data_IF_417675379459
#
_entry.id   IF_417675379459
#
_cell.length_a   1.000
_cell.length_b   1.000
_cell.length_c   1.000
_cell.angle_alpha   90.00
_cell.angle_beta   90.00
_cell.angle_gamma   90.00
#
_symmetry.space_group_name_H-M   'P 1'
#
loop_
_entity.id
_entity.type
_entity.pdbx_description
1 polymer ?
#
# COMPACT_ATOMS: atom_id res chain seq x y z
N UNK A 1 20.73 44.12 70.89
CA UNK A 1 21.08 42.60 69.99
C UNK A 1 19.80 41.97 69.69
N UNK A 2 19.05 42.12 68.52
CA UNK A 2 17.58 41.77 68.34
C UNK A 2 18.13 40.83 67.49
N UNK A 3 17.00 39.70 67.32
CA UNK A 3 17.71 38.88 65.93
C UNK A 3 16.47 39.09 64.95
N UNK A 4 16.36 39.13 63.70
CA UNK A 4 15.83 39.48 62.51
C UNK A 4 15.14 38.31 62.28
N UNK A 5 14.11 38.29 61.93
CA UNK A 5 13.03 37.77 60.95
C UNK A 5 13.57 36.78 59.85
N UNK A 6 13.47 35.56 59.89
CA UNK A 6 14.40 34.97 58.03
C UNK A 6 12.47 35.21 56.99
N UNK A 7 12.89 35.85 56.57
CA UNK A 7 12.18 36.25 55.55
C UNK A 7 12.13 34.94 54.91
N UNK A 8 10.95 34.43 54.24
CA UNK A 8 10.46 32.63 53.48
C UNK A 8 10.39 33.20 51.81
N UNK A 9 11.27 32.90 51.15
CA UNK A 9 11.66 33.29 49.74
C UNK A 9 10.53 32.08 48.88
N UNK A 10 9.74 32.66 48.42
CA UNK A 10 8.70 31.45 47.70
C UNK A 10 8.77 32.26 46.41
N UNK A 11 9.37 31.13 45.79
CA UNK A 11 10.06 30.50 44.31
C UNK A 11 8.66 30.88 43.59
N UNK A 12 8.20 31.81 42.84
CA UNK A 12 7.62 31.86 41.56
C UNK A 12 7.38 30.80 41.14
N UNK A 13 6.23 29.65 41.05
CA UNK A 13 5.81 28.96 39.95
C UNK A 13 5.83 29.25 38.51
N UNK A 14 6.48 29.23 37.42
CA UNK A 14 6.59 29.57 36.01
C UNK A 14 5.33 28.95 35.31
N UNK A 15 4.66 30.51 34.73
CA UNK A 15 3.28 30.18 34.15
C UNK A 15 3.38 29.66 32.94
N UNK A 16 2.20 29.14 33.14
CA UNK A 16 1.47 27.59 32.27
C UNK A 16 0.56 27.92 30.83
N UNK A 17 2.36 28.80 30.44
CA UNK A 17 2.14 28.99 28.99
C UNK A 17 2.94 28.19 27.97
N UNK A 18 3.45 27.41 28.23
CA UNK A 18 4.28 26.42 27.71
C UNK A 18 3.79 24.83 27.64
N UNK A 19 2.15 24.73 27.86
CA UNK A 19 1.95 23.41 27.49
C UNK A 19 1.64 23.19 25.89
N UNK A 20 2.65 22.23 25.82
CA UNK A 20 2.50 20.95 24.64
C UNK A 20 2.23 21.80 23.51
N UNK A 21 2.67 22.15 22.79
CA UNK A 21 2.82 22.03 21.24
C UNK A 21 3.41 20.56 20.85
N UNK A 22 2.45 20.01 20.69
CA UNK A 22 2.42 18.87 20.39
C UNK A 22 2.91 18.58 18.79
N UNK A 23 4.59 17.95 18.72
CA UNK A 23 5.29 19.03 17.77
C UNK A 23 4.89 17.64 16.44
N UNK A 24 4.01 18.38 15.54
CA UNK A 24 2.99 17.86 14.20
C UNK A 24 4.36 17.89 13.40
N UNK A 25 4.64 16.46 13.47
CA UNK A 25 5.83 15.56 13.03
C UNK A 25 4.62 15.27 11.19
N UNK A 26 4.87 16.38 10.14
CA UNK A 26 4.47 15.84 8.57
C UNK A 26 4.26 14.69 8.67
N UNK A 27 3.39 13.67 7.95
CA UNK A 27 3.05 12.84 7.78
C UNK A 27 4.22 12.14 6.96
N UNK A 28 4.73 10.99 6.64
CA UNK A 28 5.70 10.17 6.23
C UNK A 28 5.06 10.06 4.86
N UNK A 29 6.31 10.56 3.52
CA UNK A 29 5.19 9.67 1.69
C UNK A 29 6.19 8.53 2.06
N UNK A 30 5.05 7.38 2.43
CA UNK A 30 4.63 5.86 2.25
C UNK A 30 3.56 5.59 2.33
N UNK A 31 2.29 6.33 1.84
CA UNK A 31 1.36 5.85 1.81
C UNK A 31 1.09 5.70 0.12
N UNK A 32 0.73 4.32 0.27
CA UNK A 32 0.89 3.82 -1.81
C UNK A 32 -0.31 3.91 -2.14
N UNK A 33 -0.43 4.48 -3.29
CA UNK A 33 -1.34 4.56 -4.44
C UNK A 33 -1.54 3.70 -5.38
N UNK A 34 -2.89 3.74 -5.79
CA UNK A 34 -3.17 2.50 -6.77
C UNK A 34 -1.75 2.37 -7.81
N UNK A 35 -1.83 3.49 -7.92
CA UNK A 35 -0.35 4.26 -9.07
C UNK A 35 0.74 3.38 -8.84
N UNK A 36 0.88 3.15 -7.36
CA UNK A 36 1.98 2.53 -6.88
C UNK A 36 3.21 3.88 -6.80
N UNK A 37 2.30 5.07 -6.64
CA UNK A 37 3.30 6.24 -5.65
C UNK A 37 3.43 6.48 -4.61
N UNK A 38 3.98 7.14 -4.13
CA UNK A 38 4.07 6.85 -2.37
C UNK A 38 3.70 8.39 -2.42
N UNK A 39 2.93 8.66 -1.04
CA UNK A 39 2.12 10.04 -0.74
C UNK A 39 2.13 10.49 0.65
N UNK A 40 2.54 11.66 1.15
CA UNK A 40 2.66 11.83 2.68
C UNK A 40 0.76 12.44 2.75
N UNK A 41 0.12 11.81 3.84
CA UNK A 41 -0.95 11.55 4.61
C UNK A 41 -1.23 10.78 5.52
N UNK A 42 -2.05 11.93 6.61
CA UNK A 42 -2.64 11.16 8.09
C UNK A 42 -3.45 9.93 7.72
N UNK A 43 -3.62 9.90 6.65
CA UNK A 43 -4.68 8.77 6.41
C UNK A 43 -3.90 7.11 7.10
N UNK A 44 -4.62 6.43 7.55
CA UNK A 44 -4.00 5.01 7.63
C UNK A 44 -4.40 3.96 6.81
N UNK A 45 -3.44 2.94 6.75
CA UNK A 45 -3.91 1.83 5.63
C UNK A 45 -4.16 0.70 7.20
N UNK A 46 -4.75 -0.30 6.09
CA UNK A 46 -4.95 -1.71 6.89
C UNK A 46 -3.92 -2.90 6.21
N UNK A 47 -3.22 -2.51 5.41
CA UNK A 47 -2.08 -3.60 5.08
C UNK A 47 -0.94 -2.83 5.56
N UNK A 48 0.74 -3.42 5.45
CA UNK A 48 2.09 -3.19 5.46
C UNK A 48 2.36 -3.01 4.23
N UNK A 49 3.39 -3.20 3.33
CA UNK A 49 4.62 -3.62 2.57
C UNK A 49 5.77 -3.00 2.55
N UNK A 50 6.63 -3.53 1.60
CA UNK A 50 8.11 -3.83 1.63
C UNK A 50 8.83 -3.44 0.13
N UNK A 51 9.33 -2.59 -0.82
CA UNK A 51 9.87 -2.57 -1.96
C UNK A 51 11.40 -2.29 -1.98
N UNK A 52 11.97 -3.16 -0.61
CA UNK A 52 13.01 -2.17 0.11
C UNK A 52 13.37 -1.18 0.34
N UNK A 53 14.92 -0.92 0.90
CA UNK A 53 15.41 0.04 1.40
C UNK A 53 15.21 1.56 0.05
N UNK A 54 14.30 2.19 0.35
CA UNK A 54 13.87 3.10 -0.73
C UNK A 54 14.51 4.52 -0.05
N UNK A 55 15.27 5.10 1.09
CA UNK A 55 15.81 6.28 1.57
C UNK A 55 17.19 6.44 1.07
N UNK A 56 17.22 7.25 1.03
CA UNK A 56 18.41 8.23 0.52
C UNK A 56 19.45 8.71 2.24
N UNK A 57 20.77 8.71 2.45
CA UNK A 57 21.10 8.76 3.74
C UNK A 57 21.11 10.14 4.73
N UNK A 58 20.24 11.06 3.79
CA UNK A 58 19.40 12.07 4.38
C UNK A 58 17.86 11.20 5.16
N UNK A 59 17.40 10.22 4.76
CA UNK A 59 16.54 9.77 5.20
C UNK A 59 14.96 9.90 4.00
N UNK A 60 15.30 10.86 3.01
CA UNK A 60 14.86 11.41 2.13
C UNK A 60 14.31 10.05 1.30
N UNK A 61 13.09 9.77 0.50
CA UNK A 61 12.70 8.89 -0.77
C UNK A 61 13.57 9.23 -1.68
N UNK A 62 14.61 8.07 -2.42
CA UNK A 62 15.52 8.49 -3.19
C UNK A 62 15.05 7.60 -4.72
N UNK A 63 14.17 6.36 -4.41
CA UNK A 63 13.91 5.38 -5.69
C UNK A 63 12.89 4.59 -5.32
N UNK A 64 12.03 4.15 -5.91
CA UNK A 64 10.80 3.81 -6.34
C UNK A 64 10.74 2.13 -5.49
N UNK A 65 12.13 1.59 -6.04
CA UNK A 65 12.45 -0.25 -5.13
C UNK A 65 13.28 -0.15 -5.09
N UNK A 66 14.27 -1.07 -4.28
CA UNK A 66 15.68 -1.78 -4.45
C UNK A 66 15.52 -3.27 -5.11
N UNK A 67 14.01 -3.43 -5.26
CA UNK A 67 14.28 -5.06 -6.02
C UNK A 67 13.23 -5.35 -6.61
N UNK A 68 12.51 -6.89 -6.43
CA UNK A 68 11.46 -7.23 -7.64
C UNK A 68 10.31 -7.80 -6.29
N UNK A 69 10.95 -8.24 -5.28
CA UNK A 69 10.20 -8.84 -4.22
C UNK A 69 8.71 -7.52 -3.55
N UNK A 70 7.92 -7.18 -4.25
CA UNK A 70 7.01 -6.04 -3.54
C UNK A 70 5.94 -6.93 -2.91
N UNK A 71 5.95 -7.04 -1.34
CA UNK A 71 5.20 -7.46 -0.65
C UNK A 71 4.00 -6.79 0.22
N UNK A 72 2.74 -6.90 0.26
CA UNK A 72 2.37 -6.90 1.27
C UNK A 72 2.04 -7.69 2.63
N UNK A 73 1.77 -7.01 3.77
CA UNK A 73 2.26 -7.62 5.12
C UNK A 73 1.24 -7.25 5.98
N UNK A 74 0.57 -8.00 7.22
CA UNK A 74 0.16 -7.92 8.02
C UNK A 74 0.53 -6.37 9.12
N UNK A 75 -0.47 -5.77 9.12
CA UNK A 75 0.21 -4.28 10.66
C UNK A 75 1.15 -4.92 11.90
N UNK A 76 1.22 -6.28 12.08
CA UNK A 76 1.79 -6.58 13.28
C UNK A 76 2.77 -7.78 13.10
N UNK A 77 4.40 -7.63 13.61
CA UNK A 77 4.94 -8.83 13.71
C UNK A 77 4.16 -10.25 14.62
N UNK A 78 4.73 -11.29 13.63
CA UNK A 78 4.19 -12.86 14.05
C UNK A 78 4.66 -12.81 15.09
N UNK A 79 5.99 -12.26 15.67
CA UNK A 79 6.30 -12.82 17.17
C UNK A 79 6.12 -12.13 18.53
N UNK A 80 4.96 -11.08 18.16
CA UNK A 80 4.34 -10.29 19.07
C UNK A 80 5.49 -8.97 19.95
N UNK A 81 6.75 -8.90 18.71
CA UNK A 81 7.65 -7.94 19.36
C UNK A 81 7.07 -6.79 18.43
N UNK A 82 7.67 -5.30 19.01
CA UNK A 82 7.40 -4.43 18.48
C UNK A 82 8.42 -3.70 17.08
N UNK A 83 7.84 -3.79 15.79
CA UNK A 83 8.74 -3.66 15.01
C UNK A 83 9.68 -2.33 14.97
N UNK A 84 11.00 -2.62 15.21
CA UNK A 84 11.44 -1.00 14.93
C UNK A 84 11.12 -0.68 13.35
N UNK A 85 10.64 0.27 13.19
CA UNK A 85 10.12 0.75 11.94
C UNK A 85 11.31 1.75 11.77
N UNK A 86 11.82 1.66 10.59
CA UNK A 86 12.27 2.86 9.53
C UNK A 86 14.20 2.94 10.81
N UNK A 87 14.34 1.84 10.36
CA UNK A 87 16.11 1.84 10.58
C UNK A 87 16.61 2.07 9.10
N UNK A 88 17.74 3.02 9.36
CA UNK A 88 18.39 3.13 7.91
C UNK A 88 19.41 1.79 7.78
N UNK A 89 19.28 1.58 6.27
CA UNK A 89 19.50 0.14 5.65
C UNK A 89 18.63 -0.84 5.51
N UNK A 90 17.66 -0.70 6.82
CA UNK A 90 16.32 -1.30 6.34
C UNK A 90 15.17 -1.34 5.32
N UNK A 91 14.10 -2.07 4.94
CA UNK A 91 13.33 -2.36 4.28
C UNK A 91 12.60 -0.46 4.71
N UNK A 92 11.97 0.26 3.80
CA UNK A 92 11.16 1.65 4.08
C UNK A 92 9.93 0.49 4.21
N UNK A 93 8.86 1.04 5.60
CA UNK A 93 7.53 0.52 5.38
C UNK A 93 6.69 1.41 4.91
N UNK A 94 6.06 0.88 4.09
CA UNK A 94 4.87 0.89 3.46
C UNK A 94 3.52 0.72 3.72
N UNK A 95 2.50 1.69 3.34
CA UNK A 95 1.44 1.62 3.84
C UNK A 95 0.03 1.29 2.63
N UNK A 96 -1.06 0.77 2.53
CA UNK A 96 -2.20 0.54 1.94
C UNK A 96 -3.28 0.38 2.49
N UNK A 97 -3.93 1.59 2.06
CA UNK A 97 -5.74 1.37 2.36
C UNK A 97 -6.46 0.07 2.53
N UNK A 98 -6.16 -1.18 1.57
CA UNK A 98 -6.16 -2.47 1.77
C UNK A 98 -5.80 -3.29 0.52
N UNK A 99 -5.70 -4.56 0.19
CA UNK A 99 -5.49 -5.73 -0.41
C UNK A 99 -5.84 -5.36 -2.11
N UNK A 100 -6.69 -4.64 -2.42
CA UNK A 100 -7.14 -3.96 -3.86
C UNK A 100 -5.92 -3.42 -4.31
N UNK A 101 -5.92 -2.34 -3.25
CA UNK A 101 -4.53 -1.30 -3.39
C UNK A 101 -3.28 -1.88 -3.66
N UNK A 102 -3.07 -2.58 -2.74
CA UNK A 102 -1.83 -3.09 -2.91
C UNK A 102 -1.24 -4.23 -3.92
N UNK A 103 -3.04 -4.60 -4.89
CA UNK A 103 -2.77 -5.35 -5.74
C UNK A 103 -2.18 -4.46 -7.13
N UNK A 104 -3.17 -3.51 -7.22
CA UNK A 104 -3.16 -1.99 -7.99
C UNK A 104 -1.82 -1.96 -8.07
N UNK A 105 -1.26 -1.72 -7.35
CA UNK A 105 0.61 -1.24 -7.54
C UNK A 105 1.31 -2.54 -7.06
N UNK A 106 0.92 -3.78 -7.87
CA UNK A 106 1.40 -4.79 -8.11
C UNK A 106 2.28 -5.12 -7.02
N UNK A 107 1.65 -5.59 -5.71
CA UNK A 107 2.59 -6.25 -4.84
C UNK A 107 1.86 -7.70 -4.50
N UNK A 108 2.44 -8.86 -3.90
CA UNK A 108 1.94 -10.17 -4.19
C UNK A 108 1.60 -10.33 -2.66
N UNK A 109 1.13 -10.95 -1.65
CA UNK A 109 1.13 -11.57 -0.30
C UNK A 109 2.36 -11.93 0.07
N UNK A 110 2.74 -11.23 1.79
CA UNK A 110 3.81 -11.48 1.83
C UNK A 110 4.04 -13.22 2.38
N UNK A 111 4.93 -13.92 2.31
CA UNK A 111 5.17 -15.62 2.22
C UNK A 111 5.32 -15.65 3.78
N UNK A 112 5.89 -14.49 4.78
CA UNK A 112 5.79 -14.94 6.21
C UNK A 112 4.96 -14.82 7.08
N UNK A 113 4.41 -13.11 7.06
CA UNK A 113 3.51 -12.92 8.02
C UNK A 113 1.78 -12.89 7.45
N UNK A 114 2.31 -13.33 6.23
CA UNK A 114 0.41 -13.71 5.45
C UNK A 114 0.49 -15.04 4.67
N UNK A 115 1.47 -15.68 5.23
CA UNK A 115 1.34 -17.29 4.76
C UNK A 115 0.50 -17.87 4.12
N UNK A 116 -0.52 -17.79 4.68
CA UNK A 116 -1.96 -18.30 4.11
C UNK A 116 -2.74 -17.62 3.48
N UNK A 117 -2.36 -16.40 3.06
CA UNK A 117 -2.79 -15.56 1.66
C UNK A 117 -1.95 -15.89 0.65
N UNK A 118 -0.67 -16.21 0.91
CA UNK A 118 0.39 -16.40 0.18
C UNK A 118 0.20 -17.74 -0.32
N UNK A 119 -0.13 -18.95 0.17
CA UNK A 119 -0.31 -20.10 -0.41
C UNK A 119 -1.57 -20.17 -0.70
N UNK A 120 -2.63 -19.49 -1.18
CA UNK A 120 -3.26 -19.16 -1.74
C UNK A 120 -3.41 -18.81 -2.67
N UNK A 121 -2.48 -17.29 -3.18
CA UNK A 121 -2.65 -17.03 -3.90
C UNK A 121 -1.57 -17.36 -5.15
N UNK A 122 -0.43 -18.38 -4.70
CA UNK A 122 0.28 -19.22 -5.57
C UNK A 122 -0.68 -19.99 -5.87
N UNK A 123 -1.70 -20.95 -5.43
CA UNK A 123 -2.39 -21.58 -5.96
C UNK A 123 -3.19 -20.81 -7.43
N UNK A 124 -4.34 -20.11 -7.19
CA UNK A 124 -4.60 -18.92 -8.12
C UNK A 124 -3.50 -18.06 -9.11
N UNK A 125 -2.71 -18.09 -8.92
CA UNK A 125 -1.42 -17.76 -9.86
C UNK A 125 -0.99 -18.98 -10.71
N UNK A 126 -1.04 -19.89 -10.15
CA UNK A 126 -0.43 -21.62 -11.12
C UNK A 126 -2.06 -21.28 -12.07
N UNK A 127 -3.08 -21.25 -11.75
CA UNK A 127 -4.27 -20.86 -12.71
C UNK A 127 -4.06 -20.13 -13.75
N UNK A 128 -3.77 -18.99 -13.16
CA UNK A 128 -3.37 -17.70 -14.27
C UNK A 128 -2.39 -17.82 -14.99
N UNK A 129 -1.42 -19.11 -15.02
CA UNK A 129 -0.13 -18.86 -15.73
C UNK A 129 -0.69 -20.42 -16.21
N UNK A 130 -1.62 -21.00 -16.37
CA UNK A 130 -1.91 -21.98 -16.87
C UNK A 130 -1.09 -23.32 -16.58
N UNK A 131 -0.61 -23.57 -14.92
CA UNK A 131 0.30 -24.67 -14.29
C UNK A 131 -0.85 -25.11 -13.72
N UNK A 132 -0.51 -26.31 -13.64
CA UNK A 132 -1.54 -27.12 -12.00
C UNK A 132 -1.52 -26.41 -10.83
N UNK A 133 -2.65 -26.61 -10.24
CA UNK A 133 -2.70 -26.21 -8.92
C UNK A 133 -1.49 -25.77 -7.93
N UNK A 134 -1.30 -27.28 -7.71
CA UNK A 134 -0.15 -28.17 -6.96
C UNK A 134 1.19 -27.82 -7.01
N UNK A 135 1.11 -27.20 -8.26
CA UNK A 135 2.88 -26.72 -8.79
C UNK A 135 3.79 -25.86 -8.02
N UNK A 136 4.81 -25.91 -7.38
CA UNK A 136 5.68 -25.35 -6.85
C UNK A 136 6.28 -24.29 -7.92
N UNK A 137 5.74 -23.03 -7.57
CA UNK A 137 6.45 -22.03 -8.04
C UNK A 137 7.20 -21.07 -6.68
N UNK A 138 8.49 -20.86 -7.37
CA UNK A 138 9.55 -20.35 -6.20
C UNK A 138 9.10 -18.80 -6.42
N UNK A 139 8.69 -17.91 -5.41
CA UNK A 139 8.38 -16.68 -5.29
C UNK A 139 9.48 -15.58 -5.97
N UNK A 140 10.25 -15.81 -5.97
CA UNK A 140 11.32 -14.89 -7.49
C UNK A 140 10.77 -14.89 -8.68
N UNK A 141 10.24 -16.42 -9.23
CA UNK A 141 9.38 -15.86 -10.17
C UNK A 141 8.46 -15.30 -10.47
N UNK A 142 7.32 -15.20 -9.22
CA UNK A 142 6.12 -14.67 -9.20
C UNK A 142 6.23 -13.09 -9.50
N UNK A 143 7.33 -12.80 -8.80
CA UNK A 143 7.88 -11.61 -8.43
C UNK A 143 8.84 -10.93 -9.72
N UNK A 144 9.40 -11.57 -10.50
CA UNK A 144 8.71 -11.42 -11.84
C UNK A 144 8.49 -11.20 -12.95
N UNK A 145 7.71 -12.23 -12.86
CA UNK A 145 6.33 -12.06 -13.98
C UNK A 145 5.61 -10.39 -13.48
N UNK A 146 5.14 -10.38 -11.89
CA UNK A 146 4.57 -8.79 -11.35
C UNK A 146 5.70 -7.97 -12.16
N UNK A 147 6.98 -7.65 -11.89
CA UNK A 147 7.70 -6.99 -11.92
C UNK A 147 7.90 -6.33 -13.50
N UNK A 148 7.62 -7.52 -14.87
CA UNK A 148 7.58 -7.14 -16.06
C UNK A 148 6.47 -6.29 -16.30
N UNK A 149 5.43 -6.25 -15.34
CA UNK A 149 3.62 -5.99 -15.92
C UNK A 149 3.49 -4.47 -14.86
N UNK A 150 3.80 -4.25 -14.10
CA UNK A 150 3.87 -2.82 -13.38
C UNK A 150 5.21 -1.49 -13.46
N UNK A 151 5.78 -1.50 -14.08
CA UNK A 151 6.52 -0.64 -14.72
C UNK A 151 6.77 -0.98 -16.08
N UNK A 152 6.68 0.62 -16.63
CA UNK A 152 7.70 0.89 -17.82
C UNK A 152 8.39 1.89 -17.80
N UNK A 153 10.10 1.16 -17.66
CA UNK A 153 10.92 1.93 -16.68
C UNK A 153 10.64 2.62 -15.19
N UNK A 154 10.30 3.76 -15.01
CA UNK A 154 9.89 4.25 -14.14
C UNK A 154 8.35 4.63 -13.67
N UNK A 155 8.14 4.76 -14.78
CA UNK A 155 6.59 5.03 -15.09
C UNK A 155 5.34 3.75 -14.63
N UNK A 156 4.45 4.06 -14.52
CA UNK A 156 3.12 3.03 -13.78
C UNK A 156 3.13 2.34 -15.39
N UNK A 157 3.06 1.62 -15.47
CA UNK A 157 2.54 0.83 -16.62
C UNK A 157 1.00 0.34 -16.77
N UNK A 158 0.29 1.14 -18.01
CA UNK A 158 -1.21 0.98 -17.76
C UNK A 158 -1.63 -0.27 -18.57
N UNK A 159 -2.60 -0.89 -18.50
CA UNK A 159 -2.71 -2.19 -19.47
C UNK A 159 -3.90 -1.41 -20.20
N UNK A 160 -4.51 -1.43 -21.40
CA UNK A 160 -5.53 -1.34 -22.24
C UNK A 160 -6.75 -2.74 -22.29
N UNK A 161 -7.57 -2.13 -21.55
CA UNK A 161 -8.68 -3.40 -21.52
C UNK A 161 -10.33 -2.78 -21.66
N UNK A 162 -11.13 -3.44 -22.24
CA UNK A 162 -12.73 -3.30 -21.87
C UNK A 162 -12.82 -3.61 -20.51
N UNK A 163 -13.92 -2.64 -19.82
CA UNK A 163 -14.18 -2.60 -18.33
C UNK A 163 -15.09 -3.78 -18.32
N UNK A 164 -15.26 -4.40 -19.46
CA UNK A 164 -16.16 -5.99 -19.49
C UNK A 164 -15.25 -7.09 -19.32
N UNK A 165 -14.26 -7.10 -19.52
CA UNK A 165 -13.75 -8.30 -19.44
C UNK A 165 -12.52 -8.11 -17.69
N UNK A 166 -12.85 -6.66 -16.77
CA UNK A 166 -12.37 -7.18 -15.46
C UNK A 166 -13.16 -7.68 -14.49
N UNK A 167 -12.19 -7.97 -13.96
CA UNK A 167 -13.02 -9.15 -12.50
C UNK A 167 -13.04 -7.97 -11.10
N UNK A 168 -13.92 -8.34 -10.32
CA UNK A 168 -14.08 -7.66 -9.18
C UNK A 168 -12.46 -7.42 -8.53
N UNK A 169 -12.19 -6.32 -7.92
CA UNK A 169 -10.58 -6.05 -7.41
C UNK A 169 -10.17 -5.64 -8.05
N UNK A 170 -10.13 -5.34 -9.33
CA UNK A 170 -9.13 -4.88 -10.66
C UNK A 170 -9.32 -3.36 -10.35
N UNK A 171 -8.11 -2.51 -10.64
CA UNK A 171 -8.32 -0.98 -10.45
C UNK A 171 -7.50 -0.38 -11.91
N UNK A 172 -9.01 1.02 -12.36
CA UNK A 172 -8.38 1.07 -13.51
C UNK A 172 -8.76 2.93 -13.84
N UNK A 173 -8.28 3.62 -14.29
CA UNK A 173 -9.15 5.09 -14.95
C UNK A 173 -9.73 5.21 -16.10
N UNK A 174 -10.45 5.93 -16.08
CA UNK A 174 -11.15 6.42 -17.57
C UNK A 174 -10.57 7.51 -18.39
N UNK A 175 -10.47 7.61 -20.00
CA UNK A 175 -9.50 8.84 -20.80
C UNK A 175 -10.71 9.99 -19.91
N UNK A 176 -11.29 10.20 -19.25
CA UNK A 176 -11.81 11.40 -19.29
C UNK A 176 -11.22 11.96 -17.28
N UNK A 177 -10.59 10.61 -16.63
CA UNK A 177 -10.65 10.89 -15.12
C UNK A 177 -9.20 10.26 -15.19
N UNK A 178 -8.28 10.15 -15.94
CA UNK A 178 -7.01 9.55 -15.70
C UNK A 178 -6.14 9.32 -14.59
N UNK A 179 -6.45 10.62 -13.75
CA UNK A 179 -5.87 10.86 -12.10
C UNK A 179 -6.39 10.42 -11.13
N UNK A 180 -7.93 9.69 -11.52
CA UNK A 180 -9.01 9.02 -10.27
C UNK A 180 -9.00 7.59 -10.51
N UNK A 181 -8.49 6.85 -10.04
CA UNK A 181 -7.85 5.43 -9.66
C UNK A 181 -9.58 4.62 -9.02
N UNK A 182 -10.09 3.78 -9.53
CA UNK A 182 -11.71 3.48 -9.61
C UNK A 182 -11.43 1.87 -9.26
N UNK A 183 -11.82 1.45 -7.90
CA UNK A 183 -12.18 0.09 -8.36
C UNK A 183 -13.45 -0.69 -9.01
N UNK A 184 -12.85 -1.47 -9.59
CA UNK A 184 -14.14 -2.38 -10.24
C UNK A 184 -14.47 -3.30 -8.85
N UNK A 185 -15.90 -2.87 -8.67
CA UNK A 185 -16.42 -4.10 -7.47
C UNK A 185 -18.26 -3.94 -7.55
N UNK A 186 -18.28 -5.16 -7.53
CA UNK A 186 -19.75 -5.93 -7.74
C UNK A 186 -20.11 -5.12 -9.12
N UNK A 187 -19.56 -4.86 -10.22
CA UNK A 187 -20.09 -4.44 -11.07
C UNK A 187 -20.30 -2.81 -11.15
N UNK A 188 -19.37 -2.60 -10.72
CA UNK A 188 -20.36 -0.50 -10.05
C UNK A 188 -18.21 -0.26 -10.29
N UNK A 189 -17.91 0.82 -10.43
CA UNK A 189 -16.81 1.34 -10.19
C UNK A 189 -16.81 2.38 -8.88
N UNK A 190 -15.93 2.20 -8.14
CA UNK A 190 -15.94 3.27 -6.90
C UNK A 190 -14.06 3.76 -6.80
N UNK A 191 -15.07 5.56 -7.29
CA UNK A 191 -13.20 6.06 -6.86
C UNK A 191 -12.69 6.08 -5.42
N UNK A 192 -11.28 5.97 -5.66
CA UNK A 192 -10.61 5.80 -4.51
C UNK A 192 -9.92 6.85 -4.16
N UNK A 193 -9.74 7.03 -2.96
CA UNK A 193 -8.59 8.24 -1.98
C UNK A 193 -7.98 7.21 -0.87
N UNK A 194 -6.92 7.84 -0.13
CA UNK A 194 -6.52 7.01 0.98
C UNK A 194 -7.33 7.04 2.35
N UNK A 195 -8.64 7.95 2.33
CA UNK A 195 -9.37 7.72 3.26
C UNK A 195 -10.51 6.78 3.22
N UNK A 196 -10.92 6.07 1.91
CA UNK A 196 -11.74 5.29 1.59
C UNK A 196 -12.00 5.20 -0.03
N UNK A 197 -13.21 4.63 -0.38
CA UNK A 197 -14.08 4.49 -1.76
C UNK A 197 -15.24 5.49 -1.38
N UNK A 198 -15.17 6.37 -2.01
CA UNK A 198 -16.12 7.03 -2.47
C UNK A 198 -17.55 6.29 -3.38
N UNK A 199 -18.29 7.23 -3.41
CA UNK A 199 -19.93 6.74 -3.78
C UNK A 199 -19.58 6.15 -5.39
N UNK A 200 -20.26 5.02 -5.97
CA UNK A 200 -19.62 4.27 -6.68
C UNK A 200 -20.62 4.83 -8.40
N UNK A 201 -19.94 5.13 -9.28
CA UNK A 201 -20.01 5.60 -10.88
C UNK A 201 -20.54 3.92 -11.96
N UNK A 202 -21.71 4.34 -12.39
CA UNK A 202 -21.62 3.88 -13.57
C UNK A 202 -20.78 4.22 -14.70
N UNK A 203 -19.87 3.40 -15.39
CA UNK A 203 -19.39 3.00 -16.58
C UNK A 203 -19.89 2.36 -17.40
N UNK A 204 -20.02 2.60 -18.89
CA UNK A 204 -20.67 1.29 -20.11
C UNK A 204 -20.02 0.36 -19.73
N UNK A 205 -20.35 -0.88 -20.03
CA UNK A 205 -18.92 -1.74 -20.57
C UNK A 205 -18.34 -2.25 -21.53
N UNK A 206 -18.31 -1.10 -22.53
CA UNK A 206 -17.86 -1.31 -23.92
C UNK A 206 -16.57 0.23 -23.59
N UNK A 207 -16.46 0.86 -22.50
CA UNK A 207 -15.35 1.43 -22.00
C UNK A 207 -13.94 0.98 -22.23
N UNK A 208 -13.44 1.56 -23.39
CA UNK A 208 -11.60 0.75 -23.02
C UNK A 208 -11.14 1.90 -22.25
N UNK A 209 -10.58 1.15 -20.56
CA UNK A 209 -10.08 1.35 -19.74
C UNK A 209 -8.74 1.50 -19.62
N UNK A 210 -7.97 2.48 -18.49
CA UNK A 210 -6.59 1.96 -18.46
C UNK A 210 -6.36 1.11 -17.26
N UNK A 211 -6.11 -0.03 -16.96
CA UNK A 211 -5.83 -0.84 -16.01
C UNK A 211 -4.36 -0.71 -15.25
N UNK A 212 -4.75 0.03 -13.93
CA UNK A 212 -3.66 -0.28 -13.01
C UNK A 212 -2.76 -1.79 -12.30
N UNK A 213 -3.98 -2.54 -11.78
CA UNK A 213 -3.82 -3.76 -11.75
C UNK A 213 -3.13 -4.83 -12.96
N UNK A 214 -1.44 -5.08 -12.64
CA UNK A 214 -0.77 -6.30 -13.61
C UNK A 214 -1.69 -7.25 -14.10
N UNK A 215 -1.79 -7.37 -15.60
CA UNK A 215 -2.27 -8.77 -16.34
C UNK A 215 -2.48 -10.00 -15.88
N UNK A 216 -1.44 -9.93 -14.89
CA UNK A 216 -1.31 -11.86 -13.92
C UNK A 216 -2.22 -11.32 -12.91
N UNK A 217 -2.29 -10.43 -12.11
CA UNK A 217 -2.87 -10.41 -11.10
C UNK A 217 -4.78 -10.11 -11.51
N UNK A 218 -4.64 -9.21 -12.51
CA UNK A 218 -6.12 -9.70 -12.76
C UNK A 218 -6.59 -10.81 -13.16
N UNK A 219 -5.59 -11.65 -13.63
CA UNK A 219 -5.82 -13.19 -14.06
C UNK A 219 -5.68 -14.26 -12.74
N UNK A 220 -5.19 -13.89 -11.68
CA UNK A 220 -5.56 -13.94 -10.45
C UNK A 220 -6.80 -13.98 -10.00
N UNK A 221 -7.43 -12.58 -9.90
CA UNK A 221 -8.54 -12.50 -9.40
C UNK A 221 -9.98 -13.12 -10.21
N UNK A 222 -9.59 -13.33 -11.60
CA UNK A 222 -10.77 -13.44 -12.48
C UNK A 222 -10.48 -15.62 -12.41
N UNK A 223 -9.59 -15.48 -11.74
CA UNK A 223 -9.21 -17.39 -11.45
C UNK A 223 -9.79 -17.67 -10.10
N UNK A 224 -10.46 -16.95 -9.14
CA UNK A 224 -11.24 -16.56 -8.21
C UNK A 224 -10.24 -16.38 -6.78
N UNK A 225 -9.37 -15.84 -6.75
CA UNK A 225 -8.61 -15.09 -5.81
C UNK A 225 -9.27 -13.81 -5.55
N UNK A 226 -9.91 -13.74 -3.93
CA UNK A 226 -10.54 -12.37 -3.92
C UNK A 226 -9.95 -12.05 -2.74
N UNK A 227 -9.92 -10.74 -3.09
CA UNK A 227 -9.26 -9.38 -2.67
C UNK A 227 -10.55 -8.77 -1.59
N UNK A 228 -9.66 -8.58 -0.27
CA UNK A 228 -10.92 -7.66 0.72
C UNK A 228 -10.77 -6.17 0.59
N UNK A 229 -11.23 -5.40 0.13
CA UNK A 229 -11.25 -4.17 -0.33
C UNK A 229 -12.26 -3.35 0.62
N UNK A 230 -12.05 -2.25 1.64
CA UNK A 230 -12.84 -1.90 2.32
C UNK A 230 -13.71 -0.05 2.21
N UNK A 231 -14.72 -1.20 1.41
CA UNK A 231 -15.63 0.16 0.71
C UNK A 231 -16.40 0.67 1.93
#
# INVERSE_FOLDING_TARGET
MTPRPIAGDATPLPQTDQVEQAVHRPPRSNRVTPFGGLEATPARGTLMGNRGDLHAPDGTIARHHAGKAWICCTLAEKNGRRVIFDTKGHYTPLFFHDEAVSFAAGHRPCAECRRADFLRFKRYFNRATGRPDDQFVPAREIDAFLHSERLDGRIKRLHPSPIANLPDGSFFTTGSAPQTPLLLWQGRAHPWSHEGYGAPLKVRRETTVAVLTPPTLVEVLRSGYRVTPRL
#
